data_IF_473240401068
#
_entry.id   IF_473240401068
#
_cell.length_a   1.000
_cell.length_b   1.000
_cell.length_c   1.000
_cell.angle_alpha   90.00
_cell.angle_beta   90.00
_cell.angle_gamma   90.00
#
_symmetry.space_group_name_H-M   'P 1'
#
loop_
_entity.id
_entity.type
_entity.pdbx_description
1 polymer ?
#
# COMPACT_ATOMS: atom_id res chain seq x y z
N UNK A 1 64.22 37.40 9.97
CA UNK A 1 63.92 36.23 9.31
C UNK A 1 63.58 35.17 10.73
N UNK A 2 61.65 35.21 10.70
CA UNK A 2 61.49 34.38 11.75
C UNK A 2 61.22 33.08 11.09
N UNK A 3 61.54 31.90 11.06
CA UNK A 3 61.13 31.04 10.25
C UNK A 3 59.34 30.25 11.52
N UNK A 4 58.31 30.17 10.58
CA UNK A 4 56.64 29.92 11.39
C UNK A 4 56.94 27.97 11.56
N UNK A 5 57.66 27.42 12.56
CA UNK A 5 57.07 26.39 12.53
C UNK A 5 55.92 25.89 12.33
N UNK A 6 55.51 24.67 11.41
CA UNK A 6 54.25 23.94 11.19
C UNK A 6 53.65 23.59 12.55
N UNK A 7 52.86 23.71 12.58
CA UNK A 7 51.51 23.01 13.41
C UNK A 7 51.26 21.38 13.96
N UNK A 8 52.44 20.84 14.71
CA UNK A 8 52.40 19.55 15.13
C UNK A 8 50.77 19.01 15.29
N UNK A 9 50.16 18.13 14.42
CA UNK A 9 49.15 17.54 14.30
C UNK A 9 48.91 16.52 15.12
N UNK A 10 48.32 16.21 16.08
CA UNK A 10 48.56 15.19 17.05
C UNK A 10 47.56 13.68 15.87
N UNK A 11 48.46 12.54 16.56
CA UNK A 11 48.32 11.55 15.42
C UNK A 11 46.67 10.62 16.10
N UNK A 12 46.35 11.14 17.35
CA UNK A 12 45.50 11.13 18.24
C UNK A 12 44.20 11.99 17.65
N UNK A 13 43.87 12.70 17.06
CA UNK A 13 43.01 13.61 16.48
C UNK A 13 42.88 12.85 14.97
N UNK A 14 43.78 12.70 14.03
CA UNK A 14 43.30 11.80 12.58
C UNK A 14 42.41 10.14 13.00
N UNK A 15 43.37 9.51 14.11
CA UNK A 15 42.53 8.26 14.42
C UNK A 15 41.00 8.25 14.49
N UNK A 16 40.54 9.20 15.49
CA UNK A 16 39.27 9.33 15.89
C UNK A 16 38.55 9.91 14.88
N UNK A 17 39.13 10.74 14.09
CA UNK A 17 38.31 11.16 12.86
C UNK A 17 37.68 9.91 11.65
N UNK A 18 39.15 9.01 11.81
CA UNK A 18 38.76 7.90 10.74
C UNK A 18 37.42 6.46 11.31
N UNK A 19 38.00 6.72 12.78
CA UNK A 19 37.15 5.53 13.82
C UNK A 19 35.26 5.89 13.93
N UNK A 20 35.16 7.60 13.66
CA UNK A 20 33.73 7.83 13.59
C UNK A 20 32.93 7.87 12.06
N UNK A 21 33.65 7.72 11.18
CA UNK A 21 33.63 7.82 9.27
C UNK A 21 33.05 6.23 9.36
N UNK A 22 34.07 5.39 9.50
CA UNK A 22 33.67 3.72 9.75
C UNK A 22 32.43 3.28 10.40
N UNK A 23 32.61 3.79 11.37
CA UNK A 23 30.79 3.30 12.14
C UNK A 23 29.87 4.34 11.68
N UNK A 24 29.84 5.00 11.18
CA UNK A 24 28.56 5.93 10.45
C UNK A 24 28.05 5.00 9.29
N UNK A 25 29.48 4.17 8.19
CA UNK A 25 29.27 3.69 7.29
C UNK A 25 28.61 1.93 7.75
N UNK A 26 28.53 1.67 9.02
CA UNK A 26 28.06 -0.08 9.07
C UNK A 26 26.63 0.49 9.63
N UNK A 27 25.91 1.82 9.42
CA UNK A 27 24.38 1.91 9.98
C UNK A 27 23.41 2.21 8.57
N UNK A 28 24.19 1.97 7.61
CA UNK A 28 23.30 2.04 6.26
C UNK A 28 23.12 0.59 5.70
N UNK A 29 23.34 -0.53 6.32
CA UNK A 29 23.15 -1.76 5.64
C UNK A 29 21.61 -2.36 6.47
N UNK A 30 20.86 -2.12 5.50
CA UNK A 30 19.48 -3.10 5.17
C UNK A 30 17.94 -2.70 5.62
N UNK A 31 17.90 -2.09 4.61
CA UNK A 31 16.71 -1.77 3.92
C UNK A 31 16.45 -2.78 3.22
N UNK A 32 16.17 -4.08 3.38
CA UNK A 32 15.34 -4.86 3.13
C UNK A 32 14.35 -4.37 2.48
N UNK A 33 14.16 -4.13 1.02
CA UNK A 33 12.83 -4.04 0.63
C UNK A 33 12.18 -5.68 0.62
N UNK A 34 11.18 -5.56 1.23
CA UNK A 34 10.28 -7.16 1.62
C UNK A 34 9.66 -7.13 0.75
N UNK A 35 10.10 -8.43 -0.20
CA UNK A 35 9.28 -8.76 -1.54
C UNK A 35 7.87 -8.50 -0.79
N UNK A 36 6.39 -7.50 -1.78
CA UNK A 36 5.60 -8.09 -1.36
C UNK A 36 5.37 -9.34 -0.98
N UNK A 37 4.60 -10.01 -0.02
CA UNK A 37 3.65 -11.09 0.57
C UNK A 37 2.75 -11.29 -0.47
N UNK A 38 2.80 -11.97 -1.72
CA UNK A 38 2.09 -12.82 -2.72
C UNK A 38 0.68 -13.37 -2.35
N UNK A 39 -0.22 -12.89 -1.92
CA UNK A 39 -1.06 -14.11 -1.88
C UNK A 39 -1.58 -15.25 -2.71
N UNK A 40 -1.59 -16.45 -1.85
CA UNK A 40 -2.26 -17.91 -2.66
C UNK A 40 -3.19 -18.05 -3.28
N UNK A 41 -3.85 -17.70 -4.76
CA UNK A 41 -4.84 -17.77 -5.48
C UNK A 41 -5.39 -19.00 -6.15
N UNK A 42 -6.68 -19.60 -6.03
CA UNK A 42 -7.44 -20.72 -6.55
C UNK A 42 -8.28 -19.94 -7.42
N UNK A 43 -8.54 -20.33 -8.81
CA UNK A 43 -9.44 -19.55 -9.03
C UNK A 43 -10.20 -21.00 -10.42
N UNK A 44 -11.41 -20.75 -10.17
CA UNK A 44 -12.36 -21.99 -11.00
C UNK A 44 -13.89 -20.94 -11.29
N UNK A 45 -13.73 -21.23 -12.75
CA UNK A 45 -14.96 -20.55 -13.26
C UNK A 45 -14.69 -18.67 -13.42
N UNK A 46 -15.95 -18.75 -12.42
CA UNK A 46 -16.28 -16.64 -12.25
C UNK A 46 -15.84 -16.52 -10.87
N UNK A 47 -15.30 -17.77 -10.22
CA UNK A 47 -14.97 -17.22 -8.69
C UNK A 47 -13.46 -17.35 -8.60
N UNK A 48 -12.97 -16.28 -7.79
CA UNK A 48 -11.34 -16.30 -7.50
C UNK A 48 -11.48 -16.18 -5.91
N UNK A 49 -10.65 -16.76 -5.55
CA UNK A 49 -10.25 -17.03 -3.70
C UNK A 49 -8.68 -17.22 -3.49
N UNK A 50 -8.60 -16.20 -3.06
CA UNK A 50 -7.15 -16.13 -2.90
C UNK A 50 -6.80 -15.64 -0.78
N UNK A 51 -5.49 -16.41 -0.71
CA UNK A 51 -5.35 -16.37 1.22
C UNK A 51 -4.13 -15.99 1.29
N UNK A 52 -3.65 -15.00 2.10
CA UNK A 52 -2.09 -14.82 2.01
C UNK A 52 -1.63 -15.09 3.14
N UNK A 53 -0.35 -14.85 3.81
CA UNK A 53 0.43 -15.42 4.70
C UNK A 53 -0.05 -15.32 6.18
N UNK A 54 -0.85 -14.54 6.45
CA UNK A 54 -1.36 -13.83 7.60
C UNK A 54 -2.79 -14.36 8.06
N UNK A 55 -3.28 -15.10 6.57
CA UNK A 55 -4.40 -15.88 6.94
C UNK A 55 -5.72 -15.50 6.41
N UNK A 56 -5.22 -14.07 6.03
CA UNK A 56 -6.51 -12.96 5.59
C UNK A 56 -6.95 -13.80 4.33
N UNK A 57 -8.29 -13.89 4.33
CA UNK A 57 -8.95 -14.26 2.91
C UNK A 57 -10.03 -13.50 2.10
N UNK A 58 -9.75 -13.49 1.08
CA UNK A 58 -11.30 -13.05 0.28
C UNK A 58 -11.24 -13.81 -1.17
N UNK A 59 -12.65 -13.40 -1.88
CA UNK A 59 -13.04 -14.14 -2.74
C UNK A 59 -13.33 -12.67 -3.32
N UNK A 60 -13.97 -13.35 -4.93
CA UNK A 60 -14.30 -12.14 -5.81
C UNK A 60 -14.60 -13.11 -7.33
N UNK A 61 -16.04 -13.19 -7.03
CA UNK A 61 -17.32 -13.76 -8.26
C UNK A 61 -17.94 -12.43 -8.81
N UNK A 62 -18.13 -12.92 -10.20
CA UNK A 62 -18.14 -11.92 -11.00
C UNK A 62 -19.53 -12.14 -12.11
N UNK A 63 -20.80 -11.10 -11.40
CA UNK A 63 -21.78 -11.67 -12.89
C UNK A 63 -22.46 -11.20 -13.52
N UNK A 64 -22.05 -10.87 -14.85
CA UNK A 64 -22.81 -9.68 -15.40
C UNK A 64 -22.09 -8.67 -15.14
N UNK A 65 -22.13 -7.63 -15.00
CA UNK A 65 -21.69 -6.10 -14.81
C UNK A 65 -21.44 -6.23 -13.15
N UNK A 66 -21.98 -6.53 -12.16
CA UNK A 66 -21.23 -7.06 -11.33
C UNK A 66 -20.38 -7.87 -10.31
N UNK A 67 -19.33 -6.94 -9.77
CA UNK A 67 -18.66 -8.02 -9.12
C UNK A 67 -18.51 -8.34 -7.64
N UNK A 68 -18.71 -9.14 -6.96
CA UNK A 68 -19.26 -9.64 -5.61
C UNK A 68 -18.15 -9.72 -4.70
N UNK A 69 -17.41 -9.38 -3.80
CA UNK A 69 -16.21 -9.65 -3.20
C UNK A 69 -16.94 -9.61 -1.90
N UNK A 70 -15.75 -10.74 -1.55
CA UNK A 70 -15.89 -11.05 0.59
C UNK A 70 -14.75 -11.52 1.25
N UNK A 71 -14.57 -10.78 2.15
CA UNK A 71 -13.09 -10.61 2.75
C UNK A 71 -13.08 -11.16 4.13
N UNK A 72 -12.18 -11.85 4.74
CA UNK A 72 -11.80 -11.93 6.25
C UNK A 72 -10.48 -11.48 6.72
N UNK A 73 -10.42 -10.70 7.41
CA UNK A 73 -9.25 -10.27 8.57
C UNK A 73 -9.17 -10.81 9.16
N UNK A 74 -7.63 -11.49 9.68
CA UNK A 74 -7.34 -12.31 10.85
C UNK A 74 -7.41 -11.28 12.31
N UNK A 75 -6.71 -10.51 12.00
CA UNK A 75 -6.51 -9.77 13.31
C UNK A 75 -7.48 -8.71 13.83
N UNK A 76 -8.57 -8.53 13.13
CA UNK A 76 -9.74 -8.22 13.94
C UNK A 76 -10.62 -8.85 13.75
N UNK A 77 -10.71 -10.26 13.17
CA UNK A 77 -11.61 -10.82 12.91
C UNK A 77 -13.09 -11.06 12.24
N UNK A 78 -12.76 -9.78 11.63
CA UNK A 78 -13.41 -8.58 11.07
C UNK A 78 -13.58 -9.77 9.35
N UNK A 79 -14.93 -9.78 9.11
CA UNK A 79 -15.83 -10.15 7.49
C UNK A 79 -16.69 -8.78 7.23
N UNK A 80 -16.24 -8.90 5.47
CA UNK A 80 -16.69 -7.75 4.99
C UNK A 80 -16.94 -8.34 3.65
N UNK A 81 -18.16 -7.28 2.87
CA UNK A 81 -18.99 -7.99 1.71
C UNK A 81 -18.78 -6.30 1.08
N UNK A 82 -18.16 -6.45 -0.18
CA UNK A 82 -18.40 -5.58 -1.36
C UNK A 82 -18.91 -6.02 -2.53
N UNK A 83 -20.00 -5.12 -2.75
CA UNK A 83 -20.41 -5.55 -3.91
C UNK A 83 -20.69 -4.20 -5.06
N UNK A 84 -19.81 -4.31 -6.20
CA UNK A 84 -19.33 -3.24 -7.19
C UNK A 84 -20.08 -3.50 -8.69
N UNK A 85 -20.69 -2.55 -9.14
CA UNK A 85 -21.10 -2.59 -10.70
C UNK A 85 -21.12 -1.51 -11.52
N UNK A 86 -20.93 -1.91 -12.52
CA UNK A 86 -20.39 -1.27 -13.69
C UNK A 86 -21.90 -1.07 -14.57
N UNK A 87 -22.02 0.36 -15.20
CA UNK A 87 -22.43 1.29 -16.01
C UNK A 87 -22.13 2.00 -16.57
N UNK A 88 -21.41 1.61 -18.31
CA UNK A 88 -20.77 2.60 -19.08
C UNK A 88 -19.68 2.65 -18.56
N UNK A 89 -19.22 3.61 -18.02
CA UNK A 89 -17.93 4.46 -17.84
C UNK A 89 -18.13 4.86 -16.23
N UNK A 90 -19.47 4.61 -15.56
CA UNK A 90 -19.25 4.91 -14.17
C UNK A 90 -19.40 3.14 -13.46
N UNK A 91 -18.44 2.78 -12.29
CA UNK A 91 -18.31 2.03 -11.48
C UNK A 91 -18.88 2.96 -9.91
N UNK A 92 -19.90 1.86 -9.33
CA UNK A 92 -20.22 2.12 -8.07
C UNK A 92 -20.13 0.70 -7.10
N UNK A 93 -19.59 1.15 -6.21
CA UNK A 93 -18.94 0.09 -5.29
C UNK A 93 -19.87 0.31 -3.78
N UNK A 94 -20.30 -0.41 -2.94
CA UNK A 94 -21.17 -0.60 -1.41
C UNK A 94 -20.48 -1.94 -0.75
N UNK A 95 -20.02 -1.42 0.19
CA UNK A 95 -19.86 -2.37 1.27
C UNK A 95 -20.19 -2.72 2.46
N UNK A 96 -20.03 -3.79 3.36
CA UNK A 96 -20.49 -3.19 4.90
C UNK A 96 -19.70 -4.66 5.48
N UNK A 97 -19.24 -4.25 6.96
CA UNK A 97 -17.57 -5.23 7.60
C UNK A 97 -18.88 -5.64 8.77
N UNK A 98 -18.04 -6.82 9.31
CA UNK A 98 -19.40 -7.31 10.61
C UNK A 98 -18.71 -6.77 12.19
N UNK A 99 -18.08 -5.38 11.90
CA UNK A 99 -18.19 -4.50 13.10
C UNK A 99 -19.19 -3.13 13.01
N UNK A 100 -19.60 -3.43 11.75
CA UNK A 100 -20.81 -2.18 11.14
C UNK A 100 -20.15 -1.21 10.38
N UNK A 101 -19.24 -0.86 10.17
CA UNK A 101 -18.72 0.16 9.15
C UNK A 101 -19.55 -0.48 7.57
N UNK A 102 -19.85 0.46 7.03
CA UNK A 102 -20.65 0.74 5.66
C UNK A 102 -19.73 1.48 4.65
N UNK A 103 -19.26 1.39 3.84
CA UNK A 103 -18.75 2.55 2.75
C UNK A 103 -19.50 2.27 1.54
N UNK A 104 -19.46 3.87 1.00
CA UNK A 104 -19.66 3.56 -0.44
C UNK A 104 -19.13 4.18 -1.25
N UNK A 105 -18.85 4.05 -2.42
CA UNK A 105 -18.00 5.24 -3.72
C UNK A 105 -18.16 4.86 -5.05
N UNK A 106 -17.49 5.70 -5.76
CA UNK A 106 -17.79 5.39 -7.26
C UNK A 106 -16.65 5.82 -7.73
N UNK A 107 -15.89 5.43 -9.03
CA UNK A 107 -15.21 5.42 -10.02
C UNK A 107 -15.92 5.95 -11.03
N UNK A 108 -15.16 7.08 -12.06
CA UNK A 108 -15.53 7.14 -13.07
C UNK A 108 -14.81 7.91 -14.09
N UNK A 109 -14.84 7.53 -15.58
CA UNK A 109 -13.60 7.59 -16.42
C UNK A 109 -14.41 8.83 -17.22
N UNK A 110 -13.51 9.75 -17.25
CA UNK A 110 -13.82 11.01 -18.44
C UNK A 110 -11.90 11.11 -19.46
N UNK A 111 -12.13 10.59 -20.20
CA UNK A 111 -10.90 10.42 -21.27
C UNK A 111 -10.35 9.25 -20.43
N UNK A 112 -8.70 10.05 -20.63
CA UNK A 112 -7.46 9.38 -20.04
C UNK A 112 -8.02 9.14 -18.72
N UNK A 113 -8.43 10.23 -17.76
CA UNK A 113 -8.45 10.39 -16.36
C UNK A 113 -9.74 9.33 -15.94
N UNK A 114 -9.22 8.98 -14.24
CA UNK A 114 -10.78 8.18 -13.65
C UNK A 114 -10.35 9.12 -12.69
N UNK A 115 -12.08 9.57 -12.33
CA UNK A 115 -12.56 10.12 -11.17
C UNK A 115 -12.61 9.37 -9.75
N UNK A 116 -12.40 9.18 -8.84
CA UNK A 116 -12.88 8.24 -6.86
C UNK A 116 -13.56 9.12 -6.60
N UNK A 117 -14.03 8.39 -5.93
CA UNK A 117 -15.05 9.01 -4.70
C UNK A 117 -14.79 7.45 -3.58
N UNK A 118 -14.68 7.69 -2.30
CA UNK A 118 -15.25 6.68 -1.54
C UNK A 118 -15.65 7.89 -0.01
N UNK A 119 -16.27 6.82 0.76
CA UNK A 119 -16.70 7.71 1.96
C UNK A 119 -17.34 5.99 3.24
N UNK A 120 -16.98 6.25 3.86
CA UNK A 120 -17.45 5.55 4.89
C UNK A 120 -18.00 5.75 6.05
N UNK A 121 -18.81 5.21 6.80
CA UNK A 121 -19.59 5.15 8.11
C UNK A 121 -18.90 5.50 9.49
N UNK A 122 -17.56 5.10 9.43
CA UNK A 122 -16.30 5.25 10.36
C UNK A 122 -15.75 6.78 9.77
N UNK A 123 -16.00 7.31 9.30
CA UNK A 123 -15.46 9.02 8.80
C UNK A 123 -14.69 9.12 7.94
N UNK A 124 -14.22 7.72 7.54
CA UNK A 124 -12.90 7.78 6.61
C UNK A 124 -13.72 8.58 4.80
N UNK A 125 -13.80 9.41 4.17
CA UNK A 125 -13.49 9.87 2.92
C UNK A 125 -12.40 9.90 2.27
N UNK A 126 -12.32 9.91 0.97
CA UNK A 126 -11.12 9.91 -0.08
C UNK A 126 -11.91 11.05 -1.55
N UNK A 127 -10.95 11.52 -2.23
CA UNK A 127 -10.99 12.25 -3.42
C UNK A 127 -10.08 12.21 -3.89
N UNK A 128 -9.98 11.27 -5.39
CA UNK A 128 -8.51 11.41 -6.26
C UNK A 128 -8.56 11.15 -7.31
N UNK A 129 -7.65 11.48 -8.06
CA UNK A 129 -7.76 11.38 -9.88
C UNK A 129 -6.47 10.30 -9.70
N UNK A 130 -7.12 9.71 -10.95
CA UNK A 130 -5.96 8.56 -11.62
C UNK A 130 -5.75 9.07 -12.91
N UNK A 131 -4.57 8.86 -13.91
CA UNK A 131 -4.34 9.06 -14.88
C UNK A 131 -3.53 7.99 -15.62
N UNK A 132 -3.80 7.76 -17.09
CA UNK A 132 -3.26 6.80 -17.58
C UNK A 132 -1.81 6.92 -17.99
N UNK A 133 -1.20 8.18 -17.75
CA UNK A 133 -0.20 8.63 -17.86
C UNK A 133 1.35 8.99 -16.47
N UNK A 134 0.11 8.93 -15.32
CA UNK A 134 0.23 9.49 -14.27
C UNK A 134 0.62 8.20 -13.58
N UNK A 135 -0.66 7.22 -13.37
CA UNK A 135 -0.93 6.44 -12.45
C UNK A 135 -1.88 7.26 -11.19
N UNK A 136 -2.40 6.84 -10.42
CA UNK A 136 -2.95 7.38 -9.29
C UNK A 136 -1.57 8.13 -8.22
#
# INVERSE_FOLDING_TARGET
MLALLPPKRNPMYIALKYSVLSLALMLTANAFAQAPDLATCTRSANLLACMDRDGNAYSVATAGNTTYMRGFEVSGKRRWVQTTSRYGQLTFFTGLASDGEAWVGYSRRVGWTTLNRFSSSGGSSGKFTCSRLTGC
#
